data_IF_709275393818
#
_entry.id   IF_709275393818
#
_cell.length_a   1.000
_cell.length_b   1.000
_cell.length_c   1.000
_cell.angle_alpha   90.00
_cell.angle_beta   90.00
_cell.angle_gamma   90.00
#
_symmetry.space_group_name_H-M   'P 1'
#
loop_
_entity.id
_entity.type
_entity.pdbx_description
1 polymer ?
#
# COMPACT_ATOMS: atom_id res chain seq x y z
N UNK A 1 13.89 4.30 14.13
CA UNK A 1 14.79 3.84 13.49
C UNK A 1 15.85 5.46 12.83
N UNK A 2 16.29 4.91 11.88
CA UNK A 2 18.06 6.00 11.33
C UNK A 2 18.48 5.66 9.85
N UNK A 3 18.74 6.38 9.07
CA UNK A 3 19.21 6.69 8.01
C UNK A 3 20.54 6.19 7.99
N UNK A 4 21.58 5.91 7.26
CA UNK A 4 22.70 5.79 7.30
C UNK A 4 22.88 6.20 5.71
N UNK A 5 24.00 6.26 5.40
CA UNK A 5 24.98 6.38 4.08
C UNK A 5 26.25 5.79 4.45
N UNK A 6 26.69 4.68 3.85
CA UNK A 6 27.88 4.45 3.42
C UNK A 6 29.09 5.31 2.66
N UNK A 7 30.17 5.23 2.86
CA UNK A 7 31.10 5.94 2.12
C UNK A 7 31.58 4.99 1.30
N UNK A 8 31.53 3.98 1.70
CA UNK A 8 32.10 3.09 0.47
C UNK A 8 30.62 1.95 0.30
N UNK A 9 31.22 1.59 -0.79
CA UNK A 9 30.20 0.75 -1.33
C UNK A 9 29.59 -0.21 -0.68
N UNK A 10 28.48 -0.95 -0.37
CA UNK A 10 28.01 -1.59 0.74
C UNK A 10 27.17 -2.71 -0.04
N UNK A 11 27.50 -4.07 0.12
CA UNK A 11 26.45 -4.95 -0.36
C UNK A 11 25.20 -4.96 0.37
N UNK A 12 23.70 -5.33 -0.36
CA UNK A 12 22.97 -5.49 0.90
C UNK A 12 23.15 -6.80 1.66
N UNK A 13 22.00 -6.47 2.78
CA UNK A 13 22.33 -6.74 4.07
C UNK A 13 21.75 -8.62 3.42
N UNK A 14 22.73 -9.49 4.24
CA UNK A 14 22.04 -11.13 4.17
C UNK A 14 22.92 -11.34 5.39
N UNK A 15 22.30 -12.38 6.21
CA UNK A 15 22.64 -13.03 7.21
C UNK A 15 24.14 -14.38 7.00
N UNK A 16 25.07 -14.22 7.20
CA UNK A 16 24.87 -13.47 8.90
C UNK A 16 25.26 -12.02 9.21
N UNK A 17 25.75 -11.48 8.19
CA UNK A 17 25.85 -9.83 8.15
C UNK A 17 24.75 -9.33 7.85
N UNK A 18 24.32 -8.57 9.24
CA UNK A 18 22.97 -7.83 9.65
C UNK A 18 23.30 -6.60 10.12
N UNK A 19 22.39 -5.38 10.33
CA UNK A 19 22.86 -4.49 11.07
C UNK A 19 23.47 -4.25 12.42
N UNK A 20 24.03 -3.23 13.53
CA UNK A 20 24.75 -2.23 12.57
C UNK A 20 25.57 -2.31 11.80
N UNK A 21 25.56 -1.31 10.34
CA UNK A 21 26.69 -1.39 9.46
C UNK A 21 27.85 -0.52 10.16
N UNK A 22 28.60 -1.58 9.69
CA UNK A 22 30.23 -1.19 11.00
C UNK A 22 30.93 0.11 9.82
N UNK A 23 30.89 0.38 8.49
CA UNK A 23 32.05 0.39 7.66
C UNK A 23 31.70 2.25 8.39
N UNK A 24 32.54 2.75 7.46
CA UNK A 24 32.39 4.62 7.72
C UNK A 24 31.59 5.01 7.03
N UNK A 25 30.58 6.35 7.60
CA UNK A 25 29.23 6.91 7.07
C UNK A 25 29.77 8.27 6.75
N UNK A 26 29.04 8.79 5.27
CA UNK A 26 28.92 9.94 5.61
C UNK A 26 28.04 10.29 6.50
N UNK A 27 28.52 12.21 6.40
CA UNK A 27 26.98 12.75 7.38
C UNK A 27 25.63 12.27 7.01
N UNK A 28 25.14 12.46 8.16
CA UNK A 28 23.87 12.40 8.32
C UNK A 28 23.47 13.70 7.34
N UNK A 29 21.71 13.42 6.77
CA UNK A 29 21.06 14.62 6.48
C UNK A 29 20.60 15.70 7.98
N UNK A 30 20.97 16.73 8.08
CA UNK A 30 20.62 17.82 9.15
C UNK A 30 19.59 18.64 8.74
N UNK A 31 18.62 18.68 10.14
CA UNK A 31 17.38 19.78 9.67
C UNK A 31 17.80 21.20 9.51
N UNK A 32 17.40 22.06 9.39
CA UNK A 32 17.38 23.53 9.77
C UNK A 32 16.77 23.64 11.04
N UNK A 33 16.80 24.98 11.25
CA UNK A 33 16.69 25.11 13.08
C UNK A 33 15.11 25.29 13.59
N UNK A 34 14.32 24.71 12.56
CA UNK A 34 13.01 24.80 12.90
C UNK A 34 12.52 23.50 13.11
N UNK A 35 13.75 22.69 12.98
CA UNK A 35 13.61 20.87 12.49
C UNK A 35 12.85 20.09 11.52
N UNK A 36 12.87 21.01 10.47
CA UNK A 36 12.68 20.67 9.19
C UNK A 36 13.71 20.20 8.19
N UNK A 37 13.28 19.65 7.29
CA UNK A 37 14.48 19.01 6.41
C UNK A 37 14.21 20.22 4.72
N UNK A 38 13.44 20.77 4.52
CA UNK A 38 12.55 21.23 3.32
C UNK A 38 13.87 22.34 2.76
N UNK A 39 15.22 22.66 3.39
CA UNK A 39 15.91 23.94 3.14
C UNK A 39 17.22 22.53 2.31
N UNK A 40 16.99 21.25 2.51
CA UNK A 40 17.69 20.52 1.37
C UNK A 40 17.42 20.25 0.30
N UNK A 41 18.59 20.41 -0.61
CA UNK A 41 18.12 20.42 -2.02
C UNK A 41 17.95 19.51 -3.17
N UNK A 42 16.72 19.18 -3.67
CA UNK A 42 16.12 18.32 -4.47
C UNK A 42 17.54 18.12 -5.04
N UNK A 43 18.01 16.03 -5.66
CA UNK A 43 19.15 15.87 -6.07
C UNK A 43 20.26 15.56 -5.60
N UNK A 44 20.13 15.96 -4.45
CA UNK A 44 21.41 15.40 -3.25
C UNK A 44 20.82 14.49 -2.16
N UNK A 45 22.21 13.50 -2.39
CA UNK A 45 21.87 12.45 -1.55
C UNK A 45 21.69 12.57 0.01
N UNK A 46 21.62 13.77 0.50
CA UNK A 46 20.84 14.29 1.85
C UNK A 46 19.25 14.34 1.54
N UNK A 47 18.61 14.91 0.43
CA UNK A 47 17.65 14.85 -0.11
C UNK A 47 16.66 13.32 -0.19
N UNK A 48 17.69 12.65 -0.42
CA UNK A 48 17.37 10.95 -0.46
C UNK A 48 17.36 10.35 0.88
N UNK A 49 17.75 10.76 1.88
CA UNK A 49 17.89 10.36 2.89
C UNK A 49 16.41 10.79 4.13
N UNK A 50 16.64 12.15 3.80
CA UNK A 50 15.19 12.82 4.38
C UNK A 50 14.22 12.30 3.63
N UNK A 51 14.33 12.20 2.73
CA UNK A 51 12.53 11.33 1.64
C UNK A 51 12.21 10.18 2.42
N UNK A 52 13.43 9.00 2.34
CA UNK A 52 13.28 8.16 3.05
C UNK A 52 13.11 7.79 4.21
N UNK A 53 13.62 8.36 4.63
CA UNK A 53 13.13 8.73 6.52
C UNK A 53 11.31 9.14 6.30
N UNK A 54 11.29 10.19 5.85
CA UNK A 54 9.86 10.77 5.69
C UNK A 54 8.96 9.95 5.29
N UNK A 55 8.96 9.30 4.43
CA UNK A 55 7.96 8.45 3.90
C UNK A 55 8.14 7.14 4.77
N UNK A 56 8.95 6.29 5.23
CA UNK A 56 8.94 5.68 6.65
C UNK A 56 8.37 5.73 7.88
N UNK A 57 8.66 6.86 8.06
CA UNK A 57 8.14 7.52 9.45
C UNK A 57 6.05 7.69 9.07
N UNK A 58 6.06 8.23 7.68
CA UNK A 58 4.39 8.46 7.78
C UNK A 58 4.11 7.38 7.32
N UNK A 59 4.47 6.23 7.09
CA UNK A 59 3.34 4.74 6.48
C UNK A 59 3.47 4.49 8.03
N UNK A 60 4.46 4.46 8.71
CA UNK A 60 4.70 4.23 9.94
C UNK A 60 3.00 4.65 10.93
N UNK A 61 3.34 5.85 11.17
CA UNK A 61 2.13 7.31 11.47
C UNK A 61 0.91 6.47 10.99
N UNK A 62 0.49 6.70 9.86
CA UNK A 62 -0.68 5.90 9.09
C UNK A 62 -1.25 4.66 9.45
N UNK A 63 -0.26 3.12 9.35
CA UNK A 63 -0.74 2.23 10.35
C UNK A 63 -0.85 2.37 11.67
N UNK A 64 -0.13 2.92 12.52
CA UNK A 64 -0.05 3.08 14.00
C UNK A 64 -1.45 4.00 14.37
N UNK A 65 -1.89 4.93 13.49
CA UNK A 65 -3.35 5.59 13.45
C UNK A 65 -4.27 4.35 13.44
N UNK A 66 -4.77 3.90 12.47
CA UNK A 66 -5.21 2.65 12.55
C UNK A 66 -5.82 1.78 13.50
N UNK A 67 -4.26 1.07 13.83
CA UNK A 67 -4.19 0.51 15.09
C UNK A 67 -4.21 0.78 16.36
N UNK A 68 -4.31 2.27 16.48
CA UNK A 68 -4.46 3.17 17.71
C UNK A 68 -3.69 2.71 18.69
N UNK A 69 -2.51 2.45 18.38
CA UNK A 69 -1.15 1.94 19.16
C UNK A 69 -0.17 2.11 17.93
N UNK A 70 1.54 2.54 19.20
CA UNK A 70 2.73 2.17 18.46
C UNK A 70 2.40 0.66 17.88
N UNK A 71 3.37 0.50 17.17
CA UNK A 71 3.67 -0.93 16.57
C UNK A 71 4.94 -1.48 16.87
N UNK A 72 5.40 -2.19 17.46
CA UNK A 72 6.67 -2.67 17.91
C UNK A 72 7.46 -3.19 16.86
N UNK A 73 9.02 -3.25 17.08
CA UNK A 73 10.07 -3.65 15.88
C UNK A 73 9.72 -5.24 16.41
N UNK A 74 9.33 -6.10 15.40
CA UNK A 74 9.60 -7.70 15.51
C UNK A 74 11.08 -7.91 15.68
N UNK A 75 12.13 -7.12 15.81
CA UNK A 75 13.55 -7.57 16.17
C UNK A 75 13.92 -6.71 17.60
N UNK A 76 13.31 -6.67 18.20
CA UNK A 76 13.53 -6.41 19.88
C UNK A 76 13.38 -7.60 20.21
N UNK A 77 14.50 -7.21 21.27
CA UNK A 77 15.34 -6.34 21.65
C UNK A 77 16.46 -6.25 20.90
N UNK A 78 16.72 -7.26 20.03
CA UNK A 78 18.35 -7.27 19.36
C UNK A 78 18.77 -5.82 18.72
N UNK A 79 17.70 -5.31 18.01
CA UNK A 79 17.94 -3.98 17.53
C UNK A 79 16.64 -2.77 18.21
N UNK A 80 17.14 -1.53 18.69
CA UNK A 80 15.89 -0.91 19.43
C UNK A 80 15.71 0.19 18.11
N UNK A 81 16.23 0.05 16.94
CA UNK A 81 15.55 1.18 15.68
C UNK A 81 16.26 0.50 14.55
N UNK A 82 15.09 0.54 13.82
CA UNK A 82 15.79 0.26 12.19
C UNK A 82 16.42 0.89 11.54
N UNK A 83 17.59 0.54 10.78
CA UNK A 83 18.78 1.36 10.24
C UNK A 83 18.12 1.16 8.45
N UNK A 84 18.19 2.38 8.19
CA UNK A 84 17.20 2.82 6.94
C UNK A 84 18.66 2.78 5.64
N UNK A 85 19.05 2.41 4.52
CA UNK A 85 19.80 2.61 3.36
C UNK A 85 18.74 3.23 2.07
N UNK A 86 18.89 4.20 2.27
CA UNK A 86 18.32 4.78 1.07
C UNK A 86 18.89 4.48 -0.36
N UNK A 87 20.36 4.13 -0.01
CA UNK A 87 20.48 4.10 -1.84
C UNK A 87 21.86 2.84 -1.76
N UNK A 88 21.68 2.17 -2.52
CA UNK A 88 22.78 0.76 -3.16
C UNK A 88 22.45 0.71 -4.69
N UNK A 89 23.84 0.57 -5.41
CA UNK A 89 24.02 0.12 -6.22
C UNK A 89 23.06 -1.53 -6.61
N UNK A 90 22.11 -1.96 -6.61
CA UNK A 90 21.04 -2.54 -6.90
C UNK A 90 20.03 -2.34 -7.57
N UNK A 91 19.35 -3.34 -8.26
CA UNK A 91 18.51 -3.49 -9.00
C UNK A 91 17.03 -4.31 -7.97
N UNK A 92 17.34 -4.00 -6.97
CA UNK A 92 16.11 -4.01 -6.11
C UNK A 92 15.99 -2.76 -4.54
N UNK A 93 14.92 -3.44 -4.29
CA UNK A 93 14.51 -3.02 -2.82
C UNK A 93 14.63 -4.50 -1.43
N UNK A 94 14.93 -4.49 -0.06
CA UNK A 94 14.48 -5.34 0.55
C UNK A 94 14.01 -4.72 2.00
N UNK A 95 13.79 -5.53 2.84
CA UNK A 95 13.51 -5.07 4.51
C UNK A 95 13.81 -6.45 5.07
N UNK A 96 14.24 -6.47 5.95
CA UNK A 96 14.30 -7.36 7.17
C UNK A 96 14.88 -6.91 8.21
N UNK A 97 15.37 -8.08 9.20
CA UNK A 97 15.67 -8.08 10.52
C UNK A 97 16.41 -6.46 10.57
N UNK A 98 16.09 -5.67 11.03
CA UNK A 98 16.97 -4.59 12.07
C UNK A 98 16.98 -3.52 10.66
N UNK A 99 16.81 -3.96 9.32
CA UNK A 99 17.00 -2.88 7.86
C UNK A 99 15.81 -2.51 7.19
N UNK A 100 15.97 -1.72 6.30
CA UNK A 100 15.33 -1.30 5.22
C UNK A 100 16.45 -0.51 4.07
N UNK A 101 16.37 -1.30 2.93
CA UNK A 101 17.45 -0.65 1.91
C UNK A 101 16.76 -0.72 0.47
N UNK A 102 17.14 0.34 0.26
CA UNK A 102 16.52 0.68 -1.31
C UNK A 102 17.50 0.46 -2.17
N UNK A 103 17.87 0.22 -2.92
CA UNK A 103 18.63 0.63 -4.46
C UNK A 103 18.24 1.43 -5.53
N UNK A 104 18.57 1.05 -6.81
CA UNK A 104 18.25 1.91 -8.00
C UNK A 104 18.11 1.19 -9.34
N UNK A 105 16.72 1.55 -10.44
CA UNK A 105 16.26 1.15 -11.93
C UNK A 105 17.45 1.88 -12.52
N UNK A 106 18.83 1.35 -13.09
CA UNK A 106 19.59 1.36 -13.97
C UNK A 106 18.63 0.94 -15.52
N UNK A 107 17.41 0.73 -15.69
CA UNK A 107 16.83 0.06 -17.33
C UNK A 107 16.84 1.41 -17.88
N UNK A 108 16.63 2.74 -17.45
CA UNK A 108 16.38 4.33 -18.27
C UNK A 108 17.74 4.95 -18.51
N UNK A 109 18.85 4.68 -18.74
CA UNK A 109 20.03 4.82 -18.57
C UNK A 109 20.66 5.78 -17.90
N UNK A 110 19.60 6.80 -16.86
CA UNK A 110 20.09 7.24 -15.69
C UNK A 110 20.02 6.60 -14.20
N UNK A 111 20.56 6.09 -13.32
CA UNK A 111 20.11 5.46 -12.31
C UNK A 111 18.81 6.20 -11.07
N UNK A 112 17.88 5.84 -10.76
CA UNK A 112 16.23 6.05 -10.39
C UNK A 112 16.42 5.78 -9.21
N UNK A 113 16.79 6.64 -8.11
CA UNK A 113 17.16 5.49 -7.11
C UNK A 113 15.69 5.28 -6.27
N UNK A 114 15.17 4.13 -5.91
CA UNK A 114 14.14 3.87 -5.26
C UNK A 114 13.75 4.63 -4.19
N UNK A 115 14.71 5.11 -3.10
CA UNK A 115 14.61 6.10 -2.23
C UNK A 115 13.70 7.22 -2.49
N UNK A 116 13.71 7.48 -3.57
CA UNK A 116 12.81 8.84 -3.99
C UNK A 116 11.13 7.95 -4.64
N UNK A 117 10.80 7.03 -4.63
CA UNK A 117 9.63 6.06 -4.79
C UNK A 117 9.21 6.08 -3.98
N UNK A 118 7.86 6.55 -3.33
CA UNK A 118 6.96 6.50 -2.24
C UNK A 118 6.31 5.30 -2.00
N UNK A 119 5.75 4.42 -3.13
CA UNK A 119 5.46 3.24 -3.11
C UNK A 119 6.43 2.22 -2.93
N UNK A 120 7.82 1.98 -3.71
CA UNK A 120 8.74 1.36 -3.22
C UNK A 120 8.76 1.59 -1.59
N UNK A 121 9.39 2.61 -1.09
CA UNK A 121 9.77 2.89 0.40
C UNK A 121 8.63 2.12 1.58
N UNK A 122 7.24 2.47 0.56
CA UNK A 122 5.85 2.46 1.58
C UNK A 122 5.58 0.53 1.67
N UNK A 123 5.89 -0.07 0.70
CA UNK A 123 5.89 -1.46 0.45
C UNK A 123 7.11 -1.90 1.49
N UNK A 124 7.98 -2.00 1.19
CA UNK A 124 9.16 -2.42 1.94
C UNK A 124 8.83 -2.12 3.60
N UNK A 125 8.76 -0.97 4.30
CA UNK A 125 8.38 -0.78 5.38
C UNK A 125 7.02 -1.26 5.86
N UNK A 126 6.20 -1.87 4.85
CA UNK A 126 4.88 -2.42 5.15
C UNK A 126 5.23 -4.07 5.37
N UNK A 127 6.32 -4.73 5.42
CA UNK A 127 6.51 -5.97 5.46
C UNK A 127 7.03 -5.73 6.93
N UNK A 128 7.66 -5.10 7.90
CA UNK A 128 8.25 -4.62 8.64
C UNK A 128 6.67 -4.26 9.54
N UNK A 129 6.30 -3.57 9.03
CA UNK A 129 4.97 -3.37 10.18
C UNK A 129 3.85 -4.68 10.29
N UNK A 130 4.11 -5.53 9.10
CA UNK A 130 3.12 -6.75 9.20
C UNK A 130 3.72 -7.77 10.45
N UNK A 131 5.33 -7.83 10.26
CA UNK A 131 6.15 -8.52 11.33
C UNK A 131 5.80 -7.85 12.47
N UNK A 132 5.56 -6.88 12.84
CA UNK A 132 5.48 -6.15 13.60
C UNK A 132 4.17 -6.21 14.81
N UNK A 133 3.30 -6.16 13.84
CA UNK A 133 2.02 -6.76 14.08
C UNK A 133 2.19 -8.37 14.35
N UNK A 134 2.17 -8.96 13.42
CA UNK A 134 1.68 -10.68 13.46
C UNK A 134 2.71 -11.19 14.29
N UNK A 135 3.98 -10.69 14.30
CA UNK A 135 5.18 -11.26 14.28
C UNK A 135 6.12 -12.29 13.87
N UNK A 136 6.57 -12.84 13.77
CA UNK A 136 7.72 -13.71 12.54
C UNK A 136 7.21 -15.26 12.92
N UNK A 137 7.39 -15.88 11.63
CA UNK A 137 6.89 -17.36 12.31
C UNK A 137 7.86 -17.73 12.14
N UNK A 138 8.16 -18.81 13.71
CA UNK A 138 9.19 -20.09 14.48
C UNK A 138 9.43 -20.77 13.57
N UNK A 139 8.88 -21.75 12.62
CA UNK A 139 9.14 -22.55 11.83
C UNK A 139 8.56 -21.99 10.25
N UNK A 140 8.84 -22.92 9.41
CA UNK A 140 8.61 -22.82 7.75
C UNK A 140 7.29 -22.37 8.01
N UNK A 141 6.40 -21.24 7.18
CA UNK A 141 5.42 -20.79 7.69
C UNK A 141 4.32 -21.37 6.05
N UNK A 142 2.88 -21.12 6.16
CA UNK A 142 2.46 -21.98 4.70
C UNK A 142 2.65 -21.09 3.99
N UNK A 143 2.53 -21.33 3.25
CA UNK A 143 2.79 -21.06 1.63
C UNK A 143 2.18 -19.91 1.72
N UNK A 144 0.59 -18.93 1.66
CA UNK A 144 0.61 -18.61 1.81
C UNK A 144 1.29 -17.11 2.55
N UNK A 145 1.76 -17.75 3.61
CA UNK A 145 1.99 -16.09 4.73
C UNK A 145 2.62 -15.03 3.75
N UNK A 146 3.71 -15.83 2.94
CA UNK A 146 4.50 -14.39 2.62
C UNK A 146 3.62 -13.90 1.19
N UNK A 147 3.13 -14.12 0.30
CA UNK A 147 1.67 -13.72 -0.65
C UNK A 147 1.24 -12.91 0.14
N UNK A 148 0.67 -13.13 1.24
CA UNK A 148 -0.35 -12.52 2.26
C UNK A 148 0.75 -11.13 2.31
N UNK A 149 1.71 -10.93 3.19
CA UNK A 149 2.75 -10.77 3.16
C UNK A 149 3.02 -8.75 1.43
N UNK A 150 3.25 -9.64 0.27
CA UNK A 150 3.38 -9.09 -0.60
C UNK A 150 1.92 -8.21 -0.57
N UNK A 151 0.68 -9.04 -0.47
CA UNK A 151 -0.56 -8.13 -1.16
C UNK A 151 -0.61 -6.92 -0.22
N UNK A 152 -0.47 -7.67 1.19
CA UNK A 152 -0.93 -6.86 2.54
C UNK A 152 0.15 -5.48 2.32
N UNK A 153 1.36 -5.31 1.60
CA UNK A 153 2.82 -4.73 1.78
C UNK A 153 2.08 -3.73 0.55
N UNK A 154 1.74 -3.97 -1.04
CA UNK A 154 1.15 -3.22 -1.60
C UNK A 154 -0.18 -2.69 -1.29
N UNK A 155 -0.94 -3.33 -0.28
CA UNK A 155 -2.36 -2.40 -0.28
C UNK A 155 -1.88 -1.55 0.67
N UNK A 156 -1.06 -1.22 1.68
CA UNK A 156 -0.38 0.09 2.63
C UNK A 156 -0.10 0.93 1.95
N UNK A 157 0.94 0.45 0.50
CA UNK A 157 1.49 1.79 -0.11
C UNK A 157 0.52 2.02 -1.00
N UNK A 158 -0.42 1.25 -1.01
CA UNK A 158 -1.90 2.67 -2.24
C UNK A 158 -2.95 3.21 -1.13
N UNK A 159 -2.97 3.23 0.21
CA UNK A 159 -3.62 3.63 1.21
C UNK A 159 -2.93 4.46 2.19
N UNK A 160 -1.46 4.39 1.63
CA UNK A 160 -0.48 5.64 2.12
C UNK A 160 0.03 6.53 1.33
N UNK A 161 -0.44 6.35 -0.08
CA UNK A 161 -0.24 7.29 -0.60
C UNK A 161 -1.58 8.42 -1.20
N UNK A 162 -2.67 7.37 -0.85
CA UNK A 162 -4.31 8.15 -0.74
C UNK A 162 -3.85 8.92 0.58
N UNK A 163 -3.33 9.33 1.30
CA UNK A 163 -3.20 10.37 2.10
C UNK A 163 -2.53 11.67 1.69
N UNK A 164 -2.09 11.59 0.47
CA UNK A 164 -1.71 12.67 0.33
C UNK A 164 -2.62 13.38 -1.03
N UNK A 165 -2.78 14.97 -0.60
CA UNK A 165 -4.03 15.04 -0.98
C UNK A 165 -3.56 15.64 -1.77
N UNK A 166 -2.30 16.11 -2.69
CA UNK A 166 -2.08 15.77 -4.34
C UNK A 166 -2.27 14.64 -4.83
N UNK A 167 -1.84 13.13 -4.04
CA UNK A 167 -2.05 12.12 -5.24
C UNK A 167 -3.66 11.85 -5.47
N UNK A 168 -4.49 12.00 -4.74
CA UNK A 168 -5.73 11.93 -4.75
C UNK A 168 -6.53 13.11 -5.40
N UNK A 169 -5.98 14.28 -5.32
CA UNK A 169 -6.32 14.70 -6.96
C UNK A 169 -5.93 14.72 -8.12
N UNK A 170 -4.71 14.04 -8.34
CA UNK A 170 -4.19 13.53 -9.73
C UNK A 170 -4.98 12.66 -9.67
N UNK A 171 -5.22 11.37 -8.79
CA UNK A 171 -5.83 10.38 -8.97
C UNK A 171 -7.18 10.73 -9.96
N UNK A 172 -8.47 11.63 -8.84
CA UNK A 172 -9.69 11.16 -8.97
C UNK A 172 -9.61 12.81 -10.68
N UNK A 173 -8.88 13.37 -10.92
CA UNK A 173 -8.85 14.07 -11.99
C UNK A 173 -8.74 13.38 -13.37
N UNK A 174 -7.61 12.43 -13.16
CA UNK A 174 -7.31 11.47 -14.56
C UNK A 174 -8.50 10.30 -14.38
N UNK A 175 -8.96 9.89 -13.54
CA UNK A 175 -10.08 8.94 -13.78
C UNK A 175 -11.11 9.39 -13.75
N UNK A 176 -11.22 10.94 -13.30
CA UNK A 176 -12.52 11.68 -13.59
C UNK A 176 -13.58 10.76 -12.30
N UNK A 177 -13.12 10.87 -11.26
CA UNK A 177 -13.70 10.25 -10.18
C UNK A 177 -13.92 8.65 -10.66
N UNK A 178 -13.81 8.07 -11.46
CA UNK A 178 -14.36 6.52 -11.63
C UNK A 178 -12.78 5.67 -11.51
N UNK A 179 -12.84 5.24 -10.49
CA UNK A 179 -11.89 4.06 -10.20
C UNK A 179 -12.23 2.71 -10.69
N UNK A 180 -13.08 2.19 -11.29
CA UNK A 180 -13.52 1.27 -12.26
C UNK A 180 -13.19 1.14 -13.68
N UNK A 181 -12.50 2.44 -14.19
CA UNK A 181 -11.80 2.84 -15.72
C UNK A 181 -10.46 2.54 -15.67
N UNK A 182 -9.81 2.32 -13.97
CA UNK A 182 -8.80 2.10 -13.64
C UNK A 182 -7.90 1.11 -14.43
N UNK A 183 -8.31 0.14 -15.53
CA UNK A 183 -8.34 -0.80 -16.40
C UNK A 183 -7.52 0.25 -17.68
N UNK A 184 -7.82 1.45 -18.02
CA UNK A 184 -7.40 1.86 -18.78
C UNK A 184 -6.22 2.83 -18.45
N UNK A 185 -5.84 2.86 -17.35
CA UNK A 185 -4.21 3.36 -16.98
C UNK A 185 -3.20 2.62 -17.59
N UNK A 186 -3.35 0.90 -18.05
CA UNK A 186 -2.64 0.41 -18.88
C UNK A 186 -2.16 1.30 -20.17
N UNK A 187 -2.94 1.96 -20.55
CA UNK A 187 -2.78 2.59 -21.78
C UNK A 187 -1.93 3.97 -22.65
N UNK A 188 -2.14 4.48 -20.97
CA UNK A 188 -1.88 6.01 -21.17
C UNK A 188 -0.37 6.39 -19.90
N UNK A 189 0.04 4.98 -19.56
CA UNK A 189 1.01 5.50 -18.35
C UNK A 189 2.84 4.87 -18.46
N UNK A 190 3.32 5.62 -19.66
CA UNK A 190 4.68 5.85 -19.92
C UNK A 190 5.25 6.77 -19.68
N UNK A 191 4.34 7.30 -18.49
CA UNK A 191 5.09 8.51 -18.11
C UNK A 191 5.11 9.10 -16.98
N UNK A 192 4.16 8.34 -15.79
CA UNK A 192 3.19 8.68 -14.61
C UNK A 192 3.73 7.74 -13.21
N UNK A 193 3.49 8.54 -12.34
CA UNK A 193 3.62 8.18 -11.11
C UNK A 193 3.05 7.31 -10.24
N UNK A 194 1.89 6.59 -11.10
CA UNK A 194 0.89 5.72 -10.18
C UNK A 194 0.72 4.17 -10.61
N UNK A 195 2.07 3.86 -10.18
CA UNK A 195 2.17 2.50 -10.34
C UNK A 195 1.26 1.20 -9.82
N UNK A 196 1.06 1.57 -8.51
CA UNK A 196 0.12 1.20 -7.64
C UNK A 196 -1.07 0.68 -8.24
N UNK A 197 -1.76 1.54 -8.56
CA UNK A 197 -3.15 1.62 -9.36
C UNK A 197 -3.48 0.00 -10.07
N UNK A 198 -2.27 0.18 -10.85
CA UNK A 198 -2.25 -1.10 -11.80
C UNK A 198 -2.23 -2.07 -11.59
N UNK A 199 -1.04 -2.33 -10.37
CA UNK A 199 -1.06 -3.27 -9.54
C UNK A 199 -2.85 -4.24 -9.29
N UNK A 200 -3.14 -3.69 -8.91
CA UNK A 200 -4.75 -3.74 -8.28
C UNK A 200 -5.64 -4.25 -9.21
N UNK A 201 -5.52 -3.49 -10.10
CA UNK A 201 -6.30 -3.37 -11.76
C UNK A 201 -6.16 -4.39 -12.23
N UNK A 202 -6.65 -5.51 -12.05
CA UNK A 202 -6.63 -6.98 -12.77
C UNK A 202 -8.47 -7.96 -12.70
N UNK A 203 -8.41 -8.80 -13.02
CA UNK A 203 -9.81 -9.93 -12.78
C UNK A 203 -9.04 -11.23 -12.24
N UNK A 204 -7.49 -11.05 -12.34
CA UNK A 204 -7.19 -12.85 -11.80
C UNK A 204 -8.14 -13.60 -10.41
N UNK A 205 -7.99 -14.38 -10.23
CA UNK A 205 -8.72 -15.27 -9.44
C UNK A 205 -7.32 -16.15 -8.76
N UNK A 206 -8.09 -16.99 -7.61
CA UNK A 206 -7.16 -17.95 -7.01
C UNK A 206 -6.73 -19.23 -8.17
N UNK A 207 -7.74 -19.47 -9.44
CA UNK A 207 -7.98 -20.07 -10.02
C UNK A 207 -6.97 -19.89 -10.72
N UNK A 208 -6.49 -18.25 -11.28
CA UNK A 208 -5.23 -17.83 -12.36
C UNK A 208 -3.97 -18.07 -12.49
N UNK A 209 -3.81 -17.90 -10.85
CA UNK A 209 -2.41 -17.58 -10.64
C UNK A 209 -1.49 -19.07 -10.06
N UNK A 210 -0.38 -18.87 -10.18
CA UNK A 210 0.39 -19.45 -9.96
C UNK A 210 1.14 -19.49 -8.03
N UNK A 211 1.72 -20.87 -8.13
CA UNK A 211 2.50 -21.21 -6.76
C UNK A 211 3.43 -19.68 -6.17
N UNK A 212 4.14 -19.13 -7.25
CA UNK A 212 4.99 -17.98 -6.74
C UNK A 212 4.41 -17.22 -6.29
N UNK A 213 5.23 -16.23 -5.37
CA UNK A 213 4.83 -15.29 -3.86
C UNK A 213 3.84 -13.98 -4.79
N UNK A 214 4.57 -13.89 -5.59
CA UNK A 214 3.99 -12.41 -5.84
C UNK A 214 2.75 -12.75 -6.87
N UNK A 215 2.79 -13.43 -7.97
CA UNK A 215 1.82 -13.90 -8.52
C UNK A 215 0.55 -14.44 -7.30
N UNK A 216 0.98 -15.52 -6.48
CA UNK A 216 -0.38 -15.47 -5.65
C UNK A 216 -0.83 -14.27 -4.44
N UNK A 217 -0.28 -13.51 -4.75
CA UNK A 217 -0.29 -12.44 -3.95
C UNK A 217 -1.59 -11.80 -4.62
N UNK A 218 -1.36 -11.89 -6.24
CA UNK A 218 -2.51 -10.85 -6.88
C UNK A 218 -3.97 -10.87 -6.02
N UNK A 219 -4.39 -12.14 -6.32
CA UNK A 219 -5.70 -12.33 -5.88
C UNK A 219 -6.69 -11.71 -4.71
N UNK A 220 -5.71 -11.36 -3.35
CA UNK A 220 -6.20 -11.07 -2.19
C UNK A 220 -5.79 -9.59 -2.41
N UNK A 221 -4.75 -8.75 -2.60
CA UNK A 221 -4.49 -7.89 -3.35
C UNK A 221 -5.69 -7.28 -3.64
N UNK A 222 -5.77 -7.84 -5.35
CA UNK A 222 -7.10 -7.47 -5.74
C UNK A 222 -8.61 -7.10 -4.97
N UNK A 223 -8.43 -8.04 -4.42
CA UNK A 223 -9.89 -8.34 -3.09
C UNK A 223 -9.81 -6.93 -2.36
N UNK A 224 -9.18 -6.76 -1.79
CA UNK A 224 -8.69 -5.26 -0.71
C UNK A 224 -8.92 -4.26 -1.65
N UNK A 225 -8.65 -4.28 -2.82
CA UNK A 225 -8.81 -2.51 -3.91
C UNK A 225 -10.31 -2.64 -4.29
N UNK A 226 -10.60 -3.77 -4.57
CA UNK A 226 -12.41 -4.04 -4.71
C UNK A 226 -12.67 -3.87 -3.87
N UNK A 227 -13.11 -4.01 -2.59
CA UNK A 227 -13.49 -3.32 -1.09
C UNK A 227 -13.15 -2.01 -1.95
N UNK A 228 -12.13 -1.59 -1.81
CA UNK A 228 -11.88 -0.33 -1.67
C UNK A 228 -12.90 0.70 -2.70
N UNK A 229 -12.85 0.50 -3.79
CA UNK A 229 -13.99 0.95 -4.62
C UNK A 229 -15.26 0.42 -4.58
N UNK A 230 -15.63 -0.56 -4.12
CA UNK A 230 -17.03 -0.91 -3.50
C UNK A 230 -17.46 0.09 -2.58
N UNK A 231 -17.20 0.36 -1.25
CA UNK A 231 -17.11 1.14 -0.79
C UNK A 231 -16.84 2.11 -0.96
N UNK A 232 -15.88 2.83 -2.07
CA UNK A 232 -16.55 4.27 -2.31
C UNK A 232 -17.44 4.79 -3.41
N UNK A 233 -17.82 2.95 -4.20
CA UNK A 233 -19.36 3.55 -4.95
C UNK A 233 -20.14 3.67 -3.86
N UNK A 234 -20.49 2.98 -2.98
CA UNK A 234 -21.79 2.90 -2.02
C UNK A 234 -21.63 4.74 -1.65
N UNK A 235 -20.39 4.61 -1.21
CA UNK A 235 -20.51 6.27 -0.93
C UNK A 235 -20.65 7.58 -1.59
N UNK A 236 -20.42 7.21 -2.67
CA UNK A 236 -20.58 8.25 -3.89
C UNK A 236 -22.09 8.69 -4.21
N UNK A 237 -22.93 6.87 -4.28
CA UNK A 237 -24.63 6.65 -4.30
C UNK A 237 -25.32 7.34 -2.92
N UNK A 238 -24.43 6.99 -1.93
CA UNK A 238 -25.28 7.88 -0.98
C UNK A 238 -25.39 9.03 -0.49
N UNK A 239 -23.74 9.48 -0.98
CA UNK A 239 -23.72 11.29 -1.32
C UNK A 239 -24.87 12.28 -2.51
N UNK A 240 -25.61 11.31 -2.89
CA UNK A 240 -25.79 11.60 -4.65
C UNK A 240 -25.08 11.96 -5.57
N UNK A 241 -24.08 11.31 -5.59
CA UNK A 241 -23.14 11.47 -6.42
C UNK A 241 -22.82 10.62 -7.88
N UNK A 242 -23.32 9.75 -7.42
CA UNK A 242 -24.29 8.19 -8.36
C UNK A 242 -25.38 7.95 -8.51
N UNK A 243 -26.24 7.99 -9.65
CA UNK A 243 -27.43 7.40 -9.74
C UNK A 243 -26.95 5.74 -9.72
N UNK A 244 -25.92 5.24 -9.63
CA UNK A 244 -25.68 4.05 -9.50
C UNK A 244 -25.61 3.44 -7.90
N UNK A 245 -26.96 2.62 -7.83
CA UNK A 245 -26.52 1.85 -6.48
C UNK A 245 -25.67 0.50 -6.36
N UNK A 246 -24.34 0.29 -6.22
CA UNK A 246 -23.29 -0.72 -6.31
C UNK A 246 -24.14 -1.87 -5.77
N UNK A 247 -24.54 -2.09 -4.86
CA UNK A 247 -25.31 -3.44 -4.37
C UNK A 247 -26.69 -3.76 -4.79
N UNK A 248 -26.82 -3.03 -6.33
CA UNK A 248 -28.11 -3.67 -7.40
C UNK A 248 -27.08 -4.92 -8.30
N UNK A 249 -25.61 -5.06 -8.19
CA UNK A 249 -24.99 -5.75 -8.79
C UNK A 249 -23.97 -6.85 -8.10
N UNK A 250 -23.99 -7.89 -8.84
CA UNK A 250 -23.19 -9.11 -7.81
C UNK A 250 -21.71 -8.64 -8.15
N UNK A 251 -21.69 -8.50 -9.98
CA UNK A 251 -20.17 -7.96 -9.86
C UNK A 251 -20.15 -7.04 -11.15
N UNK A 252 -19.90 -5.69 -10.39
CA UNK A 252 -20.86 -4.29 -10.85
C UNK A 252 -19.52 -3.81 -12.64
N UNK A 253 -18.02 -4.66 -11.95
CA UNK A 253 -17.03 -4.52 -13.44
C UNK A 253 -17.39 -5.53 -14.39
N UNK A 254 -18.46 -6.43 -14.29
CA UNK A 254 -18.34 -7.58 -15.13
C UNK A 254 -19.84 -7.43 -16.10
N UNK A 255 -21.05 -6.46 -15.16
CA UNK A 255 -22.21 -6.56 -15.84
C UNK A 255 -21.99 -5.08 -16.12
N UNK A 256 -21.66 -4.49 -16.20
CA UNK A 256 -21.66 -3.23 -17.05
C UNK A 256 -20.63 -2.73 -17.94
N UNK A 257 -20.95 -2.61 -18.96
CA UNK A 257 -20.12 -2.18 -20.39
C UNK A 257 -19.16 -0.82 -19.85
N UNK A 258 -17.68 -0.49 -20.27
CA UNK A 258 -17.50 0.90 -20.07
C UNK A 258 -18.18 2.20 -20.44
N UNK A 259 -18.79 1.64 -21.52
CA UNK A 259 -19.65 3.18 -22.25
C UNK A 259 -21.12 3.48 -21.26
N UNK A 260 -21.68 2.39 -20.39
CA UNK A 260 -22.55 2.62 -19.82
C UNK A 260 -22.43 2.95 -18.25
N UNK A 261 -20.80 2.47 -17.73
CA UNK A 261 -20.25 3.45 -17.03
C UNK A 261 -19.66 4.42 -16.70
N UNK A 262 -19.37 5.00 -17.72
CA UNK A 262 -19.29 6.33 -18.76
C UNK A 262 -20.13 7.16 -18.78
N UNK A 263 -21.02 6.89 -19.33
CA UNK A 263 -21.84 7.72 -19.69
C UNK A 263 -23.08 7.70 -18.08
N UNK A 264 -23.37 6.95 -17.51
CA UNK A 264 -23.97 7.25 -16.03
C UNK A 264 -22.60 8.42 -15.06
N UNK A 265 -21.47 8.01 -14.71
CA UNK A 265 -20.84 8.99 -14.41
C UNK A 265 -20.54 10.19 -15.23
N UNK A 266 -20.81 10.37 -16.30
CA UNK A 266 -20.54 11.75 -16.38
C UNK A 266 -22.08 12.58 -16.81
N UNK A 267 -22.68 11.59 -16.82
CA UNK A 267 -24.33 12.61 -16.40
C UNK A 267 -24.15 13.08 -14.89
N UNK A 268 -23.29 12.88 -14.30
CA UNK A 268 -23.29 13.29 -12.72
C UNK A 268 -22.03 14.26 -12.56
N UNK A 269 -21.14 14.04 -13.76
CA UNK A 269 -20.25 15.03 -13.49
C UNK A 269 -20.14 16.25 -14.17
N UNK A 270 -20.85 17.22 -13.76
CA UNK A 270 -20.68 18.74 -13.64
C UNK A 270 -19.65 19.47 -13.34
N UNK A 271 -18.49 20.37 -14.25
CA UNK A 271 -17.55 20.79 -13.76
C UNK A 271 -17.20 21.79 -12.74
N UNK A 272 -17.53 21.32 -11.12
CA UNK A 272 -17.80 21.90 -10.38
C UNK A 272 -16.94 21.99 -9.37
N UNK A 273 -15.61 22.44 -8.44
CA UNK A 273 -14.86 22.50 -7.47
C UNK A 273 -15.53 21.82 -6.37
N UNK A 274 -16.71 22.21 -6.08
CA UNK A 274 -17.59 21.45 -5.02
C UNK A 274 -17.70 19.77 -4.91
N UNK A 275 -17.82 19.11 -6.08
CA UNK A 275 -18.11 18.57 -6.93
C UNK A 275 -16.42 17.27 -6.25
N UNK A 276 -15.68 17.81 -6.88
CA UNK A 276 -14.60 17.21 -6.43
C UNK A 276 -13.88 16.96 -4.92
N UNK A 277 -14.44 18.12 -4.33
CA UNK A 277 -14.47 18.09 -2.57
C UNK A 277 -15.29 16.72 -2.18
N UNK A 278 -16.09 16.68 -2.36
CA UNK A 278 -17.26 14.92 -2.03
C UNK A 278 -16.80 13.70 -2.42
N UNK A 279 -15.97 14.09 -3.63
CA UNK A 279 -15.34 12.99 -3.98
C UNK A 279 -14.83 12.41 -3.34
N UNK A 280 -13.47 13.44 -3.25
CA UNK A 280 -11.99 13.25 -2.45
C UNK A 280 -12.54 12.43 -0.98
N UNK A 281 -13.27 13.21 -0.32
CA UNK A 281 -14.09 12.90 0.81
C UNK A 281 -14.39 11.53 0.95
N UNK A 282 -15.24 11.05 -0.45
CA UNK A 282 -15.69 9.78 -0.48
C UNK A 282 -14.40 8.74 -0.26
N UNK A 283 -13.43 9.24 -0.97
CA UNK A 283 -12.91 8.19 -1.20
C UNK A 283 -11.62 8.03 -0.03
N UNK A 284 -11.41 9.59 0.58
CA UNK A 284 -10.66 9.14 1.81
C UNK A 284 -11.64 8.33 3.63
N UNK A 285 -12.73 8.60 3.14
CA UNK A 285 -13.87 7.63 3.87
C UNK A 285 -13.55 6.07 3.49
N UNK A 286 -13.46 5.57 2.09
CA UNK A 286 -13.53 4.06 1.99
C UNK A 286 -12.41 3.91 2.19
N UNK A 287 -10.97 4.50 2.05
CA UNK A 287 -9.32 4.43 2.59
C UNK A 287 -9.23 4.24 4.08
N UNK A 288 -10.09 5.22 4.86
CA UNK A 288 -9.70 4.68 6.27
C UNK A 288 -11.06 3.33 6.73
N UNK A 289 -11.84 3.00 5.95
CA UNK A 289 -12.70 2.48 6.41
C UNK A 289 -12.14 0.67 6.07
N UNK A 290 -11.71 0.61 4.77
CA UNK A 290 -11.13 -0.57 4.13
C UNK A 290 -9.35 -0.83 5.30
N UNK A 291 -8.85 0.33 5.44
CA UNK A 291 -7.82 0.35 6.12
C UNK A 291 -7.63 0.03 7.57
N UNK A 292 -8.75 0.29 8.32
CA UNK A 292 -9.54 0.21 9.59
C UNK A 292 -9.50 -1.40 9.61
N UNK A 293 -10.39 -1.60 8.64
CA UNK A 293 -10.71 -3.20 8.17
C UNK A 293 -9.71 -4.37 8.18
N UNK A 294 -8.58 -4.15 7.50
CA UNK A 294 -7.04 -4.91 7.42
C UNK A 294 -6.67 -4.77 8.81
N UNK A 295 -6.20 -3.81 9.22
CA UNK A 295 -5.43 -3.39 10.25
C UNK A 295 -6.30 -4.02 11.31
N UNK A 296 -7.40 -4.18 11.96
CA UNK A 296 -8.29 -4.61 12.72
C UNK A 296 -7.84 -6.09 12.96
N UNK A 297 -7.78 -6.84 11.65
CA UNK A 297 -8.13 -8.05 11.04
C UNK A 297 -6.55 -9.00 12.04
N UNK A 298 -5.63 -8.38 11.50
CA UNK A 298 -4.14 -9.24 12.37
C UNK A 298 -4.63 -9.46 13.89
N UNK A 299 -5.49 -8.66 14.55
CA UNK A 299 -5.35 -9.50 15.90
C UNK A 299 -5.65 -10.75 16.05
N UNK A 300 -6.16 -11.76 14.89
CA UNK A 300 -6.97 -12.60 14.90
C UNK A 300 -6.21 -13.46 13.88
N UNK A 301 -5.16 -13.19 13.59
CA UNK A 301 -4.00 -13.65 12.67
C UNK A 301 -2.96 -14.72 13.29
N UNK A 302 -2.52 -15.33 13.22
CA UNK A 302 -1.12 -16.52 13.90
C UNK A 302 -0.64 -16.69 12.66
N UNK A 303 1.07 -16.09 12.81
CA UNK A 303 1.94 -16.80 11.69
C UNK A 303 2.17 -18.18 11.29
N UNK A 304 1.74 -19.16 12.29
CA UNK A 304 1.81 -20.64 12.02
C UNK A 304 0.73 -21.06 11.50
N UNK A 305 -0.34 -20.31 10.99
CA UNK A 305 -1.58 -21.04 10.30
C UNK A 305 -2.22 -19.66 9.21
N UNK A 306 -1.62 -19.29 9.36
CA UNK A 306 -2.25 -18.18 8.06
C UNK A 306 -2.38 -18.81 6.93
N UNK A 307 -3.54 -18.84 6.56
CA UNK A 307 -4.27 -18.33 5.27
C UNK A 307 -5.05 -17.67 4.40
N UNK A 308 -5.37 -17.65 2.50
CA UNK A 308 -6.17 -16.58 2.22
C UNK A 308 -7.36 -16.29 3.12
N UNK A 309 -8.25 -18.26 3.36
CA UNK A 309 -9.61 -17.94 4.11
C UNK A 309 -9.57 -17.51 5.57
N UNK A 310 -8.94 -17.80 6.51
CA UNK A 310 -8.66 -17.52 7.70
C UNK A 310 -8.51 -15.31 7.70
N UNK A 311 -7.56 -15.37 6.93
CA UNK A 311 -7.57 -13.49 6.40
C UNK A 311 -8.82 -13.13 6.21
N UNK A 312 -9.30 -13.90 5.09
CA UNK A 312 -10.63 -13.00 4.77
C UNK A 312 -11.52 -13.16 5.77
N UNK A 313 -11.72 -14.19 6.39
CA UNK A 313 -12.69 -14.39 7.73
C UNK A 313 -12.11 -13.57 8.81
N UNK A 314 -10.81 -13.05 9.28
CA UNK A 314 -10.72 -12.13 10.06
C UNK A 314 -11.66 -10.66 9.91
N UNK A 315 -10.94 -10.08 8.52
CA UNK A 315 -11.63 -8.99 8.15
C UNK A 315 -12.66 -8.58 7.64
N UNK A 316 -13.57 -9.92 7.90
CA UNK A 316 -15.55 -10.36 8.14
C UNK A 316 -15.62 -9.79 9.23
N UNK A 317 -15.25 -10.16 10.64
CA UNK A 317 -14.95 -10.60 11.81
C UNK A 317 -15.13 -8.56 12.09
N UNK A 318 -13.48 -8.42 11.68
CA UNK A 318 -13.29 -6.90 11.56
C UNK A 318 -14.21 -6.02 11.28
N UNK A 319 -14.84 -6.10 9.96
CA UNK A 319 -15.67 -5.22 9.48
C UNK A 319 -16.52 -5.07 10.18
N UNK A 320 -17.60 -6.37 10.32
CA UNK A 320 -19.01 -6.21 11.20
C UNK A 320 -18.83 -5.97 12.93
N UNK A 321 -17.86 -5.91 13.47
CA UNK A 321 -17.47 -5.37 14.53
C UNK A 321 -17.25 -3.88 13.99
N UNK A 322 -17.10 -3.67 13.41
CA UNK A 322 -15.76 -1.79 13.16
C UNK A 322 -17.14 -1.23 12.43
N UNK A 323 -16.77 0.12 12.32
CA UNK A 323 -17.58 1.22 11.32
C UNK A 323 -17.95 0.89 10.35
N UNK A 324 -17.22 0.00 9.68
CA UNK A 324 -17.30 -1.08 8.29
C UNK A 324 -18.36 -1.66 8.00
N UNK A 325 -19.41 -2.11 9.65
CA UNK A 325 -20.30 -3.36 9.34
C UNK A 325 -21.24 -3.12 8.37
N UNK A 326 -21.64 -2.28 7.75
CA UNK A 326 -22.59 -2.52 6.73
C UNK A 326 -22.23 -3.01 5.28
N UNK A 327 -20.93 -2.86 5.40
CA UNK A 327 -19.93 -3.11 4.36
C UNK A 327 -19.22 -4.81 4.20
N UNK A 328 -19.75 -5.52 5.76
CA UNK A 328 -19.46 -6.57 5.61
C UNK A 328 -19.92 -7.81 4.52
N UNK A 329 -21.13 -7.66 4.01
CA UNK A 329 -21.58 -7.97 2.67
C UNK A 329 -20.30 -8.25 1.29
N UNK A 330 -20.31 -6.88 0.96
CA UNK A 330 -19.24 -6.47 0.07
C UNK A 330 -17.98 -7.35 0.19
N UNK A 331 -17.41 -6.99 1.16
CA UNK A 331 -16.02 -7.89 2.18
C UNK A 331 -15.76 -9.55 1.53
N UNK A 332 -17.24 -9.65 2.23
CA UNK A 332 -17.20 -11.67 1.46
C UNK A 332 -17.47 -11.59 -0.02
N UNK A 333 -18.52 -11.21 -0.51
CA UNK A 333 -18.81 -10.53 -2.13
C UNK A 333 -17.56 -10.76 -3.06
N UNK A 334 -16.62 -9.73 -2.31
CA UNK A 334 -15.23 -9.62 -3.05
C UNK A 334 -14.28 -10.72 -2.95
N UNK A 335 -14.07 -11.24 -1.39
CA UNK A 335 -13.36 -12.61 -1.29
C UNK A 335 -13.64 -13.81 -1.87
N UNK A 336 -15.10 -13.75 -1.97
CA UNK A 336 -15.59 -14.88 -2.58
C UNK A 336 -15.73 -14.99 -4.32
N UNK A 337 -15.76 -13.85 -4.64
CA UNK A 337 -15.54 -13.69 -6.23
C UNK A 337 -13.59 -14.17 -6.81
N UNK A 338 -13.07 -13.61 -6.12
CA UNK A 338 -11.36 -13.90 -5.79
C UNK A 338 -11.37 -15.37 -5.55
N UNK A 339 -12.21 -16.21 -5.37
CA UNK A 339 -12.18 -17.27 -5.02
C UNK A 339 -11.21 -17.89 -3.57
N UNK A 340 -11.52 -16.89 -2.82
CA UNK A 340 -10.24 -16.86 -1.66
C UNK A 340 -11.34 -17.71 -0.49
N UNK A 341 -12.88 -17.55 -0.97
CA UNK A 341 -14.02 -17.91 0.48
C UNK A 341 -14.95 -19.14 -0.17
#
# INVERSE_FOLDING_TARGET
MYVIRPLVEKQPYQFPYLPPYAGVLRPPAEAGPDGHFDNIPIGTPEFEAAHAYACVRRVLDICESYLGREIPWFFEPTYDRLEIVPRLRWDNAQSGYGFLEMGEDEARGEPQPFALNFDALAHEIGHLIIFGVMRVPRFDPPHEYFAYHEAVADFIALISLLHFDRALDLLLRRTRGNLLIANELDRFAELSDEKQVRLFSHSLRMSDVSVEVHDLSKPFAGALFDILVEVYQVLLFERGLSDLDPRDFRDLRSELSEEELEAQLSASLGDNDSRHFVLKSALEEARDLVGEILVRSWVELEPETLDYRRAAEAMIVAAESGRGSRFAGSVIDNFAWREIL
#
